data_IF_701559206861
#
_entry.id   IF_701559206861
#
_cell.length_a   1.000
_cell.length_b   1.000
_cell.length_c   1.000
_cell.angle_alpha   90.00
_cell.angle_beta   90.00
_cell.angle_gamma   90.00
#
_symmetry.space_group_name_H-M   'P 1'
#
loop_
_entity.id
_entity.type
_entity.pdbx_description
1 polymer ?
#
# COMPACT_ATOMS: atom_id res chain seq x y z
N UNK A 1 -8.54 -14.51 -31.74
CA UNK A 1 -9.01 -15.64 -31.20
C UNK A 1 -8.25 -16.09 -31.18
N UNK A 2 -8.25 -17.13 -32.32
CA UNK A 2 -7.50 -18.22 -32.81
C UNK A 2 -6.22 -18.13 -32.60
N UNK A 3 -5.49 -17.35 -33.00
CA UNK A 3 -4.12 -17.18 -32.47
C UNK A 3 -3.43 -17.27 -31.31
N UNK A 4 -3.95 -17.01 -30.61
CA UNK A 4 -3.75 -16.97 -28.85
C UNK A 4 -3.57 -18.02 -28.26
N UNK A 5 -4.15 -19.11 -28.85
CA UNK A 5 -4.18 -20.71 -28.08
C UNK A 5 -3.59 -21.80 -28.75
N UNK A 6 -2.85 -21.48 -29.86
CA UNK A 6 -2.10 -22.40 -30.67
C UNK A 6 -0.76 -22.60 -30.15
N UNK A 7 -0.60 -22.47 -28.65
CA UNK A 7 0.78 -22.79 -27.93
C UNK A 7 0.86 -24.62 -27.44
N UNK A 8 1.27 -25.18 -28.23
CA UNK A 8 1.74 -26.93 -28.32
C UNK A 8 3.33 -26.61 -27.24
N UNK A 9 3.72 -27.02 -26.23
CA UNK A 9 5.15 -27.34 -25.51
C UNK A 9 5.66 -27.98 -26.28
N UNK A 10 7.36 -27.56 -26.87
CA UNK A 10 7.79 -28.13 -26.88
C UNK A 10 7.99 -29.64 -26.52
N UNK A 11 7.66 -30.30 -25.45
CA UNK A 11 7.43 -31.94 -25.02
C UNK A 11 6.10 -32.55 -25.61
N UNK A 12 4.96 -31.79 -25.84
CA UNK A 12 4.32 -32.33 -26.79
C UNK A 12 4.67 -32.42 -28.14
N UNK A 13 5.20 -31.22 -28.64
CA UNK A 13 5.21 -31.40 -29.98
C UNK A 13 6.89 -32.68 -30.39
N UNK A 14 7.74 -32.65 -29.68
CA UNK A 14 8.17 -33.73 -29.90
C UNK A 14 7.80 -35.02 -29.67
N UNK A 15 6.89 -35.46 -28.53
CA UNK A 15 5.88 -36.53 -28.76
C UNK A 15 5.53 -36.84 -29.83
N UNK A 16 4.58 -35.75 -30.44
CA UNK A 16 3.65 -35.84 -31.48
C UNK A 16 4.43 -35.93 -32.64
N UNK A 17 6.11 -35.56 -32.99
CA UNK A 17 6.82 -35.88 -34.27
C UNK A 17 6.93 -37.44 -34.08
N UNK A 18 6.86 -38.30 -33.11
CA UNK A 18 7.20 -39.80 -33.25
C UNK A 18 5.81 -40.31 -33.56
N UNK A 19 4.90 -39.63 -33.70
CA UNK A 19 3.67 -40.66 -34.18
C UNK A 19 3.51 -40.87 -35.70
N UNK A 20 3.61 -41.85 -35.83
CA UNK A 20 3.59 -42.49 -37.64
C UNK A 20 2.22 -42.01 -38.43
N UNK A 21 1.17 -42.25 -37.40
CA UNK A 21 -0.50 -41.80 -38.38
C UNK A 21 -0.86 -40.02 -38.14
N UNK A 22 -0.93 -39.65 -39.01
CA UNK A 22 -1.36 -38.10 -39.45
C UNK A 22 -2.97 -38.05 -38.76
N UNK A 23 -3.88 -38.80 -39.06
CA UNK A 23 -5.01 -38.67 -38.74
C UNK A 23 -5.20 -38.69 -36.95
N UNK A 24 -4.12 -39.80 -36.43
CA UNK A 24 -4.14 -39.76 -34.79
C UNK A 24 -3.38 -38.65 -34.50
N UNK A 25 -2.43 -37.91 -35.25
CA UNK A 25 -1.47 -36.85 -34.79
C UNK A 25 -2.84 -35.51 -35.22
N UNK A 26 -3.29 -35.26 -35.95
CA UNK A 26 -4.18 -34.54 -36.06
C UNK A 26 -5.26 -33.93 -34.93
N UNK A 27 -6.23 -35.72 -34.27
CA UNK A 27 -6.80 -36.05 -33.48
C UNK A 27 -5.92 -35.22 -31.63
N UNK A 28 -4.69 -35.74 -31.66
CA UNK A 28 -4.16 -35.17 -30.30
C UNK A 28 -3.92 -33.44 -30.35
N UNK A 29 -3.13 -33.30 -31.92
CA UNK A 29 -3.35 -31.63 -31.84
C UNK A 29 -4.90 -30.49 -31.33
N UNK A 30 -5.43 -31.61 -31.39
CA UNK A 30 -7.10 -30.43 -31.54
C UNK A 30 -7.34 -30.81 -30.20
N UNK A 31 -7.22 -31.55 -29.84
CA UNK A 31 -7.42 -32.29 -28.07
C UNK A 31 -6.27 -31.13 -27.30
N UNK A 32 -4.97 -30.71 -27.70
CA UNK A 32 -4.20 -30.03 -26.64
C UNK A 32 -5.14 -28.80 -27.28
N UNK A 33 -5.27 -28.24 -28.47
CA UNK A 33 -6.20 -26.80 -28.52
C UNK A 33 -7.34 -26.65 -28.21
N UNK A 34 -8.22 -27.80 -27.22
CA UNK A 34 -9.41 -27.83 -26.72
C UNK A 34 -8.87 -27.60 -25.25
N UNK A 35 -8.29 -27.95 -25.06
CA UNK A 35 -7.74 -28.56 -23.63
C UNK A 35 -7.18 -26.99 -23.46
N UNK A 36 -6.12 -26.09 -24.23
CA UNK A 36 -5.84 -24.88 -24.04
C UNK A 36 -6.27 -23.97 -23.30
N UNK A 37 -7.46 -24.15 -24.24
CA UNK A 37 -8.89 -23.25 -24.11
C UNK A 37 -9.62 -23.16 -23.15
N UNK A 38 -9.96 -24.36 -22.61
CA UNK A 38 -10.36 -24.76 -21.04
C UNK A 38 -9.88 -24.27 -20.39
N UNK A 39 -8.54 -24.25 -20.05
CA UNK A 39 -7.46 -23.82 -19.43
C UNK A 39 -7.55 -22.42 -19.16
N UNK A 40 -6.80 -21.76 -20.40
CA UNK A 40 -7.00 -20.20 -20.23
C UNK A 40 -8.60 -19.55 -19.77
N UNK A 41 -9.19 -20.26 -20.02
CA UNK A 41 -11.21 -19.35 -19.57
C UNK A 41 -10.50 -19.85 -18.37
N UNK A 42 -10.21 -20.75 -17.94
CA UNK A 42 -10.56 -20.84 -15.99
C UNK A 42 -9.67 -19.81 -15.26
N UNK A 43 -8.25 -19.90 -16.23
CA UNK A 43 -7.16 -18.83 -15.04
C UNK A 43 -7.96 -17.53 -15.25
N UNK A 44 -8.13 -16.97 -16.60
CA UNK A 44 -8.83 -15.46 -17.11
C UNK A 44 -10.38 -15.42 -15.79
N UNK A 45 -11.28 -15.92 -15.63
CA UNK A 45 -12.07 -16.03 -15.32
C UNK A 45 -11.81 -16.54 -13.76
N UNK A 46 -11.40 -17.19 -12.85
CA UNK A 46 -10.53 -16.76 -11.95
C UNK A 46 -9.72 -15.45 -11.63
N UNK A 47 -8.74 -14.97 -11.97
CA UNK A 47 -8.32 -13.96 -12.40
C UNK A 47 -9.11 -12.91 -11.60
N UNK A 48 -10.12 -12.60 -12.72
CA UNK A 48 -11.00 -11.44 -13.02
C UNK A 48 -11.71 -11.73 -11.68
N UNK A 49 -12.50 -13.04 -11.22
CA UNK A 49 -12.86 -12.99 -9.93
C UNK A 49 -12.07 -12.35 -8.84
N UNK A 50 -11.14 -12.93 -8.50
CA UNK A 50 -9.96 -12.48 -7.30
C UNK A 50 -9.58 -11.09 -7.52
N UNK A 51 -9.52 -10.55 -9.00
CA UNK A 51 -9.05 -9.27 -8.77
C UNK A 51 -10.69 -8.52 -8.09
N UNK A 52 -11.56 -8.66 -8.80
CA UNK A 52 -12.94 -8.08 -7.98
C UNK A 52 -13.19 -8.30 -6.31
N UNK A 53 -12.76 -9.26 -6.05
CA UNK A 53 -12.58 -9.39 -4.51
C UNK A 53 -12.18 -8.70 -3.73
N UNK A 54 -10.42 -8.82 -4.03
CA UNK A 54 -9.64 -8.39 -3.52
C UNK A 54 -9.96 -6.55 -3.70
N UNK A 55 -9.90 -6.01 -4.86
CA UNK A 55 -10.29 -4.62 -5.00
C UNK A 55 -11.35 -4.27 -4.21
N UNK A 56 -12.66 -4.70 -4.19
CA UNK A 56 -13.79 -4.36 -3.47
C UNK A 56 -13.34 -5.10 -1.79
N UNK A 57 -12.82 -5.54 -1.27
CA UNK A 57 -11.95 -5.50 0.10
C UNK A 57 -11.28 -4.42 0.46
N UNK A 58 -10.28 -3.89 -0.58
CA UNK A 58 -8.95 -2.54 -0.45
C UNK A 58 -10.44 -1.96 -0.55
N UNK A 59 -11.19 -1.72 -1.41
CA UNK A 59 -12.48 -0.53 -1.15
C UNK A 59 -12.82 0.20 0.48
N UNK A 60 -13.37 -1.40 1.18
CA UNK A 60 -13.89 -1.16 1.92
C UNK A 60 -13.16 -0.93 3.71
N UNK A 61 -11.44 -1.13 3.39
CA UNK A 61 -10.21 -0.84 3.99
C UNK A 61 -10.02 0.65 3.81
N UNK A 62 -10.07 1.74 2.94
CA UNK A 62 -10.39 2.83 2.63
C UNK A 62 -11.31 3.47 3.79
N UNK A 63 -12.65 3.29 3.14
CA UNK A 63 -13.14 3.55 4.10
C UNK A 63 -13.28 3.78 5.85
N UNK A 64 -12.68 2.76 6.20
CA UNK A 64 -11.95 1.93 6.97
C UNK A 64 -11.03 3.45 7.86
N UNK A 65 -10.05 3.62 6.92
CA UNK A 65 -8.83 4.61 7.11
C UNK A 65 -9.60 5.67 7.15
N UNK A 66 -10.34 6.50 6.22
CA UNK A 66 -11.19 7.85 6.47
C UNK A 66 -11.61 7.61 7.62
N UNK A 67 -12.47 6.70 8.49
CA UNK A 67 -13.36 7.16 9.66
C UNK A 67 -11.91 7.52 10.51
N UNK A 68 -11.02 6.47 10.72
CA UNK A 68 -9.76 6.68 11.32
C UNK A 68 -9.39 8.47 11.31
N UNK A 69 -9.09 8.91 9.99
CA UNK A 69 -8.32 10.25 10.23
C UNK A 69 -9.10 11.10 10.92
N UNK A 70 -10.62 10.67 10.19
CA UNK A 70 -11.59 11.68 10.85
C UNK A 70 -12.02 11.66 12.36
N UNK A 71 -11.07 10.64 13.28
CA UNK A 71 -11.38 10.90 14.25
C UNK A 71 -9.94 11.50 14.83
N UNK A 72 -8.70 11.11 14.03
CA UNK A 72 -7.22 11.76 14.64
C UNK A 72 -7.43 13.48 14.42
N UNK A 73 -7.97 13.73 13.09
CA UNK A 73 -8.57 15.31 13.15
C UNK A 73 -9.80 15.80 13.87
N UNK A 74 -10.36 15.09 14.58
CA UNK A 74 -11.42 15.37 15.71
C UNK A 74 -12.41 15.85 15.04
N UNK A 75 -12.93 15.09 13.55
CA UNK A 75 -14.39 15.48 13.02
C UNK A 75 -15.54 14.77 14.02
N UNK A 76 -14.83 14.06 13.96
CA UNK A 76 -15.86 12.98 14.90
C UNK A 76 -15.17 12.64 16.07
N UNK A 77 -16.38 12.91 17.19
CA UNK A 77 -15.97 12.25 18.73
C UNK A 77 -16.33 11.34 18.89
N UNK A 78 -14.80 10.64 19.16
CA UNK A 78 -15.03 9.32 19.62
C UNK A 78 -16.32 9.10 20.83
N UNK A 79 -16.14 9.60 22.21
CA UNK A 79 -17.29 9.01 22.79
C UNK A 79 -18.71 8.98 22.69
N UNK A 80 -18.96 9.07 21.38
CA UNK A 80 -20.06 8.64 20.64
C UNK A 80 -19.82 7.36 20.15
N UNK A 81 -18.88 7.01 19.98
CA UNK A 81 -18.66 5.56 19.51
C UNK A 81 -18.10 4.42 20.44
N UNK A 82 -18.27 5.22 21.82
CA UNK A 82 -17.58 4.29 22.92
C UNK A 82 -19.07 3.68 23.54
N UNK A 83 -18.75 2.50 24.19
CA UNK A 83 -19.85 1.86 24.89
C UNK A 83 -19.55 2.37 26.29
N UNK A 84 -20.85 2.14 27.12
CA UNK A 84 -20.51 2.02 28.62
C UNK A 84 -19.44 0.71 29.18
N UNK A 85 -19.31 -0.07 29.03
CA UNK A 85 -18.60 -1.40 29.17
C UNK A 85 -17.30 -0.74 28.93
N UNK A 86 -16.82 -0.19 27.49
CA UNK A 86 -15.31 0.59 27.54
C UNK A 86 -15.11 1.67 28.25
N UNK A 87 -16.14 2.39 28.57
CA UNK A 87 -15.90 3.53 29.56
C UNK A 87 -15.21 2.97 30.81
N UNK A 88 -15.72 1.65 31.51
CA UNK A 88 -15.53 0.88 32.43
C UNK A 88 -13.87 -0.09 32.48
N UNK A 89 -13.91 -0.45 31.01
CA UNK A 89 -12.85 -1.28 30.56
C UNK A 89 -11.72 -0.51 30.69
N UNK A 90 -11.69 0.35 29.96
CA UNK A 90 -10.40 1.40 29.81
C UNK A 90 -10.75 2.54 30.82
N UNK A 91 -11.18 2.02 31.94
CA UNK A 91 -10.86 3.48 33.06
C UNK A 91 -10.96 4.95 32.68
N UNK A 92 -12.41 5.35 31.05
CA UNK A 92 -12.20 6.36 30.74
C UNK A 92 -12.93 7.33 31.60
N UNK A 93 -12.17 8.98 31.74
CA UNK A 93 -13.59 9.52 32.21
C UNK A 93 -14.13 10.50 31.54
N UNK A 94 -15.68 10.15 31.39
CA UNK A 94 -16.46 11.11 30.19
C UNK A 94 -16.31 12.44 30.68
N UNK A 95 -15.92 13.13 30.93
CA UNK A 95 -15.64 14.62 31.05
C UNK A 95 -14.38 14.82 30.24
N UNK A 96 -14.34 15.81 29.42
CA UNK A 96 -14.05 15.83 28.26
C UNK A 96 -12.83 17.50 28.78
N UNK A 97 -12.02 17.33 28.91
CA UNK A 97 -10.89 18.43 28.97
C UNK A 97 -10.76 19.58 27.73
N UNK A 98 -11.17 21.09 27.77
CA UNK A 98 -11.14 21.51 26.71
C UNK A 98 -9.87 22.17 26.62
N UNK A 99 -8.79 21.93 27.93
CA UNK A 99 -7.23 22.46 27.64
C UNK A 99 -6.57 20.97 27.23
N UNK A 100 -7.14 19.79 27.56
CA UNK A 100 -6.06 19.15 26.59
C UNK A 100 -5.76 19.32 25.08
N UNK A 101 -4.26 19.33 25.12
CA UNK A 101 -3.63 19.19 23.36
C UNK A 101 -4.48 18.41 22.38
N UNK A 102 -5.01 17.63 22.86
CA UNK A 102 -5.65 16.02 22.00
C UNK A 102 -6.76 16.19 21.82
N UNK A 103 -8.00 17.22 22.68
CA UNK A 103 -8.86 17.18 22.96
C UNK A 103 -10.05 16.87 21.62
N UNK A 104 -9.56 17.71 20.63
CA UNK A 104 -9.88 18.04 19.19
C UNK A 104 -9.72 16.87 18.03
N UNK A 105 -8.19 17.31 17.96
CA UNK A 105 -7.29 16.46 17.08
C UNK A 105 -6.25 16.00 17.80
N UNK A 106 -5.80 14.10 17.27
CA UNK A 106 -4.41 14.02 17.99
C UNK A 106 -3.26 14.35 17.09
N UNK A 107 -2.33 15.64 17.78
CA UNK A 107 -1.64 16.17 17.28
C UNK A 107 -0.13 15.15 16.81
N UNK A 108 0.21 15.96 15.69
CA UNK A 108 1.43 15.02 15.49
C UNK A 108 1.39 14.02 15.34
N UNK A 109 0.08 13.10 14.90
CA UNK A 109 -0.36 11.76 15.08
C UNK A 109 0.45 11.35 13.73
N UNK A 110 0.55 11.30 12.32
CA UNK A 110 0.98 11.28 11.38
C UNK A 110 2.68 11.25 11.36
N UNK A 111 3.34 12.18 11.80
CA UNK A 111 4.88 12.44 12.07
C UNK A 111 5.17 11.26 13.23
N UNK A 112 4.51 11.11 14.39
CA UNK A 112 5.02 10.28 15.20
C UNK A 112 5.09 8.82 14.68
N UNK A 113 3.93 8.10 14.08
CA UNK A 113 3.77 7.49 13.81
C UNK A 113 5.04 6.88 12.25
N UNK A 114 5.08 7.23 11.82
CA UNK A 114 5.67 7.98 10.16
C UNK A 114 7.47 7.93 11.52
N UNK A 115 8.25 8.32 12.46
CA UNK A 115 8.90 8.39 12.85
C UNK A 115 9.20 6.71 13.62
N UNK A 116 8.32 6.57 13.73
CA UNK A 116 8.46 4.99 14.66
C UNK A 116 8.21 3.70 14.07
N UNK A 117 7.99 3.79 12.43
CA UNK A 117 7.62 3.05 11.38
C UNK A 117 9.67 2.14 10.87
N UNK A 118 10.07 3.61 11.48
CA UNK A 118 12.04 3.12 11.32
C UNK A 118 11.82 2.96 9.37
N UNK A 119 11.12 2.95 8.43
CA UNK A 119 10.72 2.85 6.72
C UNK A 119 11.59 4.22 6.57
N UNK A 120 10.78 5.41 6.60
CA UNK A 120 11.81 6.43 6.84
C UNK A 120 13.25 6.97 7.50
N UNK A 121 14.00 7.49 7.23
CA UNK A 121 15.11 8.29 8.12
C UNK A 121 14.00 9.72 8.21
N UNK A 122 13.48 10.07 9.22
CA UNK A 122 12.96 11.54 9.45
C UNK A 122 13.87 12.53 9.78
N UNK A 123 14.76 13.48 9.22
CA UNK A 123 15.47 14.18 9.28
C UNK A 123 15.21 15.49 10.60
N UNK A 124 15.86 16.13 11.27
CA UNK A 124 15.44 17.26 11.90
C UNK A 124 14.47 17.96 10.59
N UNK A 125 14.66 18.59 10.04
CA UNK A 125 14.02 19.31 9.01
C UNK A 125 12.73 18.69 8.21
N UNK A 126 13.09 18.04 8.36
CA UNK A 126 11.59 16.92 7.99
C UNK A 126 10.89 16.81 8.83
N UNK A 127 11.35 17.06 10.12
CA UNK A 127 10.67 16.68 11.48
C UNK A 127 9.59 18.12 11.54
N UNK A 128 9.90 19.37 11.21
CA UNK A 128 9.70 20.22 11.09
C UNK A 128 8.67 20.12 9.98
N UNK A 129 9.16 19.98 8.82
CA UNK A 129 7.70 20.34 7.93
C UNK A 129 6.65 19.13 8.16
N UNK A 130 6.97 18.29 8.31
CA UNK A 130 6.10 16.63 8.45
C UNK A 130 5.33 17.18 10.06
N UNK A 131 5.50 18.17 10.81
CA UNK A 131 4.39 18.78 11.56
C UNK A 131 3.44 18.98 11.01
N UNK A 132 3.49 19.63 10.04
CA UNK A 132 1.99 20.41 9.49
C UNK A 132 1.81 18.96 8.52
N UNK A 133 1.54 18.08 8.49
CA UNK A 133 1.32 17.14 8.09
C UNK A 133 -0.19 16.31 8.78
N UNK A 134 -1.56 16.72 8.20
CA UNK A 134 -3.06 16.35 8.69
C UNK A 134 -3.61 15.04 8.46
N UNK A 135 -2.96 14.47 7.15
CA UNK A 135 -3.67 13.40 6.84
C UNK A 135 -2.73 12.29 5.70
N UNK A 136 -3.04 11.40 5.90
CA UNK A 136 -2.36 10.48 4.51
C UNK A 136 -3.67 9.53 4.01
N UNK A 137 -3.82 9.63 2.46
CA UNK A 137 -4.93 8.84 2.20
C UNK A 137 -4.71 8.20 1.37
N UNK A 138 -4.84 6.99 0.73
CA UNK A 138 -4.94 6.32 0.02
C UNK A 138 -6.32 6.10 -0.99
N UNK A 139 -6.45 5.89 -2.13
CA UNK A 139 -7.30 5.40 -3.13
C UNK A 139 -7.06 4.87 -4.05
N UNK A 140 -8.14 3.66 -4.40
CA UNK A 140 -7.71 2.94 -5.76
C UNK A 140 -8.37 3.88 -6.71
N UNK A 141 -7.80 3.75 -7.90
CA UNK A 141 -8.29 3.86 -8.91
C UNK A 141 -9.64 2.69 -9.50
N UNK A 142 -10.55 3.09 -10.50
CA UNK A 142 -11.45 2.61 -10.94
C UNK A 142 -10.81 1.06 -11.76
N UNK A 143 -9.96 0.97 -11.54
CA UNK A 143 -9.25 -0.50 -12.48
C UNK A 143 -8.93 -1.38 -10.98
N UNK A 144 -9.12 -0.92 -9.86
CA UNK A 144 -8.54 -1.12 -8.54
C UNK A 144 -7.34 -1.86 -8.52
N UNK A 145 -6.84 -1.35 -9.40
CA UNK A 145 -4.90 -1.59 -8.95
C UNK A 145 -3.88 -0.90 -9.01
N UNK A 146 -4.22 0.64 -9.58
CA UNK A 146 -3.81 1.31 -9.73
C UNK A 146 -4.18 2.36 -8.21
N UNK A 147 -3.05 3.19 -7.81
CA UNK A 147 -3.39 3.79 -6.45
C UNK A 147 -2.66 5.20 -6.31
N UNK A 148 -3.80 6.31 -5.72
CA UNK A 148 -3.10 7.33 -5.13
C UNK A 148 -2.71 7.65 -3.89
N UNK A 149 -1.78 8.14 -3.33
CA UNK A 149 -1.08 8.71 -2.17
C UNK A 149 -1.40 9.57 -2.24
N UNK A 150 -2.62 10.46 -1.34
CA UNK A 150 -2.34 11.73 -1.12
C UNK A 150 -2.00 12.31 0.38
N UNK A 151 -1.16 13.25 0.48
CA UNK A 151 -0.56 13.70 1.60
C UNK A 151 -1.15 15.00 1.87
N UNK A 152 -1.77 15.33 3.23
CA UNK A 152 -2.43 16.70 3.28
C UNK A 152 -1.53 17.37 4.41
N UNK A 153 -1.22 18.91 3.85
CA UNK A 153 -0.45 19.49 5.01
C UNK A 153 -1.36 20.97 5.25
N UNK A 154 -1.42 21.33 6.22
CA UNK A 154 -1.85 22.73 7.02
C UNK A 154 -1.09 23.78 6.30
N UNK A 155 -0.92 24.85 6.40
CA UNK A 155 -0.37 26.30 5.59
C UNK A 155 1.20 26.19 5.95
N UNK A 156 1.98 26.25 5.73
CA UNK A 156 3.17 25.79 6.27
C UNK A 156 3.96 27.49 5.59
N UNK A 157 5.64 27.06 6.18
CA UNK A 157 6.86 27.86 5.50
C UNK A 157 7.34 27.24 4.71
N UNK A 158 7.96 26.05 4.43
CA UNK A 158 8.66 25.04 3.97
C UNK A 158 8.00 25.28 2.08
N UNK A 159 7.17 25.00 2.19
CA UNK A 159 6.47 24.83 0.91
C UNK A 159 4.54 25.18 0.66
N UNK A 160 4.06 25.33 -0.80
CA UNK A 160 2.76 25.86 -0.96
C UNK A 160 1.57 25.33 -1.26
N UNK A 161 1.79 24.11 -1.34
CA UNK A 161 1.41 22.38 -1.82
C UNK A 161 0.24 22.59 -0.42
N UNK A 162 -0.75 22.36 -0.32
CA UNK A 162 -2.04 22.12 0.81
C UNK A 162 -1.99 20.74 0.29
N UNK A 163 -1.50 19.94 -0.69
CA UNK A 163 -1.88 18.59 -1.09
C UNK A 163 -0.79 18.02 -1.85
N UNK A 164 0.11 17.01 -1.80
CA UNK A 164 1.27 16.56 -2.69
C UNK A 164 0.31 14.85 -2.86
N UNK A 165 0.43 14.54 -3.87
CA UNK A 165 0.03 13.19 -4.65
C UNK A 165 1.25 12.39 -5.66
N UNK A 166 1.26 11.10 -4.89
CA UNK A 166 1.62 10.28 -5.66
C UNK A 166 1.03 8.93 -6.14
N UNK A 167 1.05 9.05 -7.60
CA UNK A 167 0.30 7.54 -8.35
C UNK A 167 1.08 6.56 -8.58
N UNK A 168 0.59 5.69 -9.04
CA UNK A 168 1.28 4.29 -8.68
C UNK A 168 0.69 3.53 -10.03
N UNK A 169 0.89 3.24 -11.40
CA UNK A 169 0.07 3.28 -12.07
C UNK A 169 0.66 1.78 -12.52
N UNK A 170 0.04 0.32 -12.58
CA UNK A 170 -0.17 -1.16 -12.65
C UNK A 170 -0.24 -2.32 -13.61
N UNK A 171 0.41 -2.59 -14.13
CA UNK A 171 0.42 -3.34 -14.99
C UNK A 171 -1.02 -4.28 -15.54
N UNK A 172 -2.05 -4.14 -15.52
CA UNK A 172 -3.05 -5.22 -15.42
C UNK A 172 -2.94 -6.73 -15.49
N UNK A 173 -1.74 -7.27 -16.61
CA UNK A 173 -2.18 -8.92 -16.14
C UNK A 173 -0.91 -9.37 -15.77
N UNK A 174 0.45 -8.44 -14.97
CA UNK A 174 0.79 -8.86 -14.03
C UNK A 174 1.12 -8.26 -12.77
N UNK A 175 0.17 -7.34 -12.78
CA UNK A 175 0.55 -6.38 -11.25
C UNK A 175 1.50 -5.60 -11.04
N UNK A 176 2.60 -5.55 -11.92
CA UNK A 176 3.75 -4.97 -11.60
C UNK A 176 4.11 -3.81 -11.75
N UNK A 177 4.13 -2.62 -11.13
CA UNK A 177 4.60 -0.97 -11.20
C UNK A 177 5.33 -0.85 -12.48
N UNK A 178 4.32 -0.31 -13.34
CA UNK A 178 4.89 0.29 -14.67
C UNK A 178 5.63 1.53 -14.61
N UNK A 179 5.08 2.43 -13.88
CA UNK A 179 5.43 3.79 -13.58
C UNK A 179 4.67 4.44 -12.23
N UNK A 180 5.62 5.58 -12.11
CA UNK A 180 5.38 6.38 -10.96
C UNK A 180 4.99 7.72 -11.21
N UNK A 181 3.98 8.79 -10.79
CA UNK A 181 4.16 10.50 -10.97
C UNK A 181 4.04 10.72 -9.58
N UNK A 182 4.14 11.74 -9.59
CA UNK A 182 4.03 12.50 -8.74
C UNK A 182 4.14 14.15 -8.61
N UNK A 183 3.13 14.90 -8.04
CA UNK A 183 3.12 16.31 -8.02
C UNK A 183 4.25 16.86 -7.76
N UNK A 184 4.85 18.51 -8.09
CA UNK A 184 6.25 18.72 -7.99
C UNK A 184 5.81 19.57 -6.70
N UNK A 185 6.53 19.62 -5.42
CA UNK A 185 6.87 20.46 -4.17
C UNK A 185 7.04 21.71 -4.66
N UNK A 186 6.21 22.55 -4.37
CA UNK A 186 6.65 24.20 -4.84
C UNK A 186 7.23 24.67 -3.30
N UNK A 187 8.53 24.10 -3.08
CA UNK A 187 9.12 24.79 -2.39
C UNK A 187 9.76 26.33 -2.02
N UNK A 188 9.63 26.62 -0.77
CA UNK A 188 10.13 28.06 -0.69
C UNK A 188 11.50 27.91 -1.20
N UNK A 189 12.36 29.14 -1.09
CA UNK A 189 13.47 29.69 -1.15
C UNK A 189 14.09 29.04 -0.73
N UNK A 190 15.60 28.49 -0.86
CA UNK A 190 16.62 27.69 0.17
C UNK A 190 16.19 26.43 0.92
N UNK A 191 14.99 25.83 0.39
CA UNK A 191 14.59 24.76 1.32
C UNK A 191 15.15 23.80 1.03
N UNK A 192 15.04 23.53 -0.33
CA UNK A 192 15.86 22.08 -0.69
C UNK A 192 17.20 22.14 -0.63
N UNK A 193 18.11 23.23 -0.72
CA UNK A 193 19.17 22.86 -0.24
C UNK A 193 19.84 22.73 1.32
N UNK A 194 18.66 23.37 2.02
CA UNK A 194 18.36 22.79 3.32
C UNK A 194 18.50 20.90 3.75
N UNK A 195 17.40 20.83 2.75
CA UNK A 195 16.78 19.56 2.99
C UNK A 195 17.88 18.28 2.42
N UNK A 196 19.01 18.90 1.35
CA UNK A 196 20.05 18.17 1.05
C UNK A 196 21.44 17.89 2.11
N UNK A 197 21.23 18.92 2.35
CA UNK A 197 22.57 19.25 3.60
C UNK A 197 22.04 18.36 5.25
N UNK A 198 20.97 18.06 5.48
CA UNK A 198 19.69 17.49 6.61
C UNK A 198 19.65 15.93 6.11
N UNK A 199 19.79 15.61 5.16
CA UNK A 199 19.59 14.30 4.52
C UNK A 199 20.89 13.69 5.17
N UNK A 200 20.62 12.25 5.33
CA UNK A 200 21.45 11.09 5.58
C UNK A 200 21.64 10.20 4.49
N UNK A 201 22.35 10.74 3.66
CA UNK A 201 22.84 9.75 2.64
C UNK A 201 22.53 8.27 2.43
N UNK A 202 22.77 7.87 3.41
CA UNK A 202 22.69 5.82 3.50
C UNK A 202 21.83 5.63 3.93
N UNK A 203 20.47 6.48 4.22
CA UNK A 203 18.92 6.45 4.51
C UNK A 203 18.21 6.86 3.78
N UNK A 204 17.03 6.34 3.70
CA UNK A 204 16.03 6.73 2.67
C UNK A 204 15.23 7.51 3.53
N UNK A 205 15.27 9.09 2.99
CA UNK A 205 14.47 10.24 4.05
C UNK A 205 12.76 10.16 3.35
N UNK A 206 12.43 10.96 4.43
CA UNK A 206 10.79 10.79 3.23
C UNK A 206 10.24 11.54 1.88
N UNK A 207 10.90 12.78 2.45
CA UNK A 207 11.04 13.64 0.70
C UNK A 207 11.60 12.85 -0.25
N UNK A 208 12.75 11.84 -0.40
CA UNK A 208 13.33 11.32 -1.96
C UNK A 208 12.21 10.21 -2.14
N UNK A 209 10.88 10.28 -1.80
CA UNK A 209 9.98 10.03 -2.67
C UNK A 209 9.17 10.80 -3.73
N UNK A 210 9.76 11.89 -3.64
CA UNK A 210 9.25 13.19 -4.54
C UNK A 210 10.31 13.29 -5.23
N UNK A 211 11.83 12.84 -5.43
CA UNK A 211 12.97 13.78 -6.33
C UNK A 211 12.74 12.34 -7.13
N UNK A 212 13.12 13.10 -8.55
CA UNK A 212 12.97 12.12 -9.89
C UNK A 212 14.22 11.02 -9.90
N UNK A 213 15.04 12.22 -9.38
CA UNK A 213 17.01 11.15 -9.27
C UNK A 213 17.19 10.02 -8.43
N UNK A 214 16.04 10.01 -7.37
CA UNK A 214 15.86 8.76 -6.26
C UNK A 214 14.85 7.74 -6.55
N UNK A 215 13.89 7.88 -7.58
CA UNK A 215 12.32 7.24 -7.80
C UNK A 215 13.16 6.07 -8.66
N UNK A 216 13.10 4.44 -8.84
CA UNK A 216 12.86 3.85 -9.70
C UNK A 216 11.90 2.69 -9.41
N UNK A 217 11.29 2.03 -10.18
CA UNK A 217 10.03 1.01 -10.29
C UNK A 217 9.92 0.01 -9.19
N UNK A 218 11.06 -0.41 -8.84
CA UNK A 218 10.87 -1.12 -7.75
C UNK A 218 11.21 -0.86 -6.43
N UNK A 219 11.86 0.48 -6.20
CA UNK A 219 11.40 1.36 -4.75
C UNK A 219 10.51 1.66 -4.54
N UNK A 220 9.36 2.42 -5.95
CA UNK A 220 8.34 2.66 -5.17
C UNK A 220 6.83 2.09 -5.51
N UNK A 221 7.60 0.84 -6.16
CA UNK A 221 6.78 -0.63 -5.58
C UNK A 221 6.57 -1.31 -4.11
N UNK A 222 8.14 -0.31 -3.58
CA UNK A 222 8.06 -1.46 -1.79
C UNK A 222 7.56 -0.48 -1.35
N UNK A 223 7.42 0.68 -1.45
CA UNK A 223 7.18 2.08 -1.08
C UNK A 223 5.47 1.90 -0.75
N UNK A 224 4.69 2.00 -1.85
CA UNK A 224 3.21 1.88 -2.72
C UNK A 224 2.77 0.19 -1.45
N UNK A 225 3.86 -0.33 -1.38
CA UNK A 225 3.33 -2.06 -0.29
C UNK A 225 3.24 -1.76 0.75
N UNK A 226 4.59 -0.91 0.99
CA UNK A 226 4.99 -0.68 2.55
C UNK A 226 3.91 0.12 3.34
N UNK A 227 3.28 1.10 2.36
CA UNK A 227 2.17 2.20 2.83
C UNK A 227 0.74 1.60 2.79
N UNK A 228 0.66 1.21 2.03
CA UNK A 228 -0.68 0.78 1.59
C UNK A 228 -0.89 -0.22 2.90
N UNK A 229 0.17 -1.84 2.91
CA UNK A 229 0.10 -3.08 3.26
C UNK A 229 0.35 -3.05 4.65
N UNK A 230 1.25 -2.22 5.28
CA UNK A 230 1.54 -2.63 6.72
C UNK A 230 1.54 -0.87 7.38
N UNK A 231 1.80 -0.45 6.78
CA UNK A 231 1.82 1.01 7.60
C UNK A 231 0.21 2.01 7.84
N UNK A 232 -0.71 1.44 6.89
CA UNK A 232 -1.77 2.32 7.35
C UNK A 232 -2.63 1.12 8.00
N UNK A 233 -2.32 -0.39 8.07
CA UNK A 233 -3.30 -0.77 8.89
C UNK A 233 -2.69 -1.02 10.10
N UNK A 234 -1.57 -0.65 10.09
CA UNK A 234 -0.75 -1.30 11.00
C UNK A 234 -0.31 0.64 12.01
N UNK A 235 -0.83 1.63 11.68
CA UNK A 235 -0.83 3.25 12.02
C UNK A 235 -0.59 3.56 13.38
N UNK A 236 -1.69 3.25 13.99
CA UNK A 236 -1.73 2.66 15.70
C UNK A 236 -0.84 2.00 16.65
N UNK A 237 -0.32 1.43 16.07
CA UNK A 237 0.39 0.46 16.69
C UNK A 237 2.14 0.94 16.21
N UNK A 238 2.54 1.81 15.29
CA UNK A 238 3.63 2.92 15.04
C UNK A 238 3.58 4.44 15.82
N UNK A 239 1.93 4.82 15.76
CA UNK A 239 1.64 5.71 16.67
C UNK A 239 2.38 5.35 18.05
N UNK A 240 1.97 4.09 18.67
CA UNK A 240 2.21 3.50 20.16
C UNK A 240 3.85 3.02 20.07
N UNK A 241 4.30 2.98 19.08
CA UNK A 241 5.88 2.40 19.05
C UNK A 241 5.95 1.21 19.60
N UNK A 242 4.73 0.12 19.28
CA UNK A 242 4.65 -1.02 19.97
C UNK A 242 5.45 -2.02 18.81
N UNK A 243 5.36 -1.40 17.50
CA UNK A 243 6.22 -2.50 16.07
C UNK A 243 6.76 -1.59 15.53
N UNK A 244 8.29 -1.98 14.89
CA UNK A 244 8.96 -1.69 13.80
C UNK A 244 8.62 -1.92 12.64
N UNK A 245 9.31 -1.43 11.48
CA UNK A 245 9.27 -1.97 10.48
C UNK A 245 10.58 -2.58 10.30
N UNK A 246 10.03 -4.28 9.87
CA UNK A 246 10.80 -4.87 9.25
C UNK A 246 11.19 -5.08 8.30
N UNK A 247 12.52 -5.36 7.85
CA UNK A 247 12.46 -5.10 6.33
C UNK A 247 12.23 -6.41 5.77
N UNK A 248 10.89 -6.67 5.27
CA UNK A 248 10.61 -7.89 5.04
C UNK A 248 10.58 -7.90 3.08
N UNK A 249 11.58 -8.58 2.86
CA UNK A 249 11.72 -8.84 1.56
C UNK A 249 10.30 -9.38 0.30
N UNK A 250 9.67 -8.83 0.48
CA UNK A 250 7.93 -8.70 -0.27
C UNK A 250 8.43 -9.88 -0.83
N UNK A 251 8.86 -11.65 -1.04
CA UNK A 251 8.89 -12.54 -1.87
C UNK A 251 7.17 -12.49 -2.86
N UNK A 252 6.93 -12.44 -3.84
CA UNK A 252 5.55 -12.63 -4.29
C UNK A 252 5.42 -13.81 -4.55
N UNK A 253 5.93 -14.80 -4.60
CA UNK A 253 5.91 -16.38 -4.72
C UNK A 253 5.16 -16.97 -3.47
N UNK A 254 5.83 -16.16 -2.44
CA UNK A 254 5.09 -16.81 -1.04
C UNK A 254 4.18 -16.12 -0.59
N UNK A 255 3.14 -17.19 0.06
CA UNK A 255 1.73 -16.72 0.55
C UNK A 255 2.16 -16.07 2.24
N UNK A 256 2.68 -14.85 2.17
CA UNK A 256 2.80 -14.59 3.40
C UNK A 256 2.09 -13.60 4.07
N UNK A 257 0.83 -14.83 5.24
CA UNK A 257 0.35 -14.23 6.26
C UNK A 257 1.65 -13.46 7.20
N UNK A 258 1.38 -12.34 6.87
CA UNK A 258 2.42 -11.45 7.73
C UNK A 258 2.52 -12.13 8.90
N UNK A 259 3.49 -12.37 10.03
CA UNK A 259 3.79 -12.82 11.38
C UNK A 259 3.99 -11.25 12.05
N UNK A 260 2.17 -10.74 12.55
CA UNK A 260 2.53 -9.85 13.36
C UNK A 260 2.99 -10.38 14.79
N UNK A 261 4.33 -10.24 14.73
CA UNK A 261 4.63 -10.42 16.50
C UNK A 261 4.89 -9.38 17.49
N UNK A 262 3.04 -9.08 16.80
CA UNK A 262 2.47 -8.27 18.28
C UNK A 262 2.41 -9.36 19.37
N UNK A 263 3.24 -9.60 20.77
CA UNK A 263 2.88 -10.23 21.72
C UNK A 263 1.97 -11.52 21.83
N UNK A 264 2.00 -12.45 21.28
CA UNK A 264 1.55 -13.88 21.47
C UNK A 264 -0.03 -13.32 21.02
N UNK A 265 -0.47 -13.90 19.41
CA UNK A 265 -1.61 -13.76 18.85
C UNK A 265 -0.79 -15.12 18.05
N UNK A 266 -1.46 -16.20 18.80
CA UNK A 266 -1.13 -17.30 17.33
C UNK A 266 -2.57 -17.61 16.58
N UNK A 267 -1.74 -17.39 15.75
CA UNK A 267 -2.58 -17.23 14.22
C UNK A 267 -2.43 -19.40 13.98
N UNK A 268 -3.29 -20.37 14.24
CA UNK A 268 -3.69 -21.47 13.50
C UNK A 268 -3.48 -21.49 12.02
N UNK A 269 -2.57 -21.42 11.58
CA UNK A 269 -3.35 -21.91 9.88
C UNK A 269 -4.28 -23.08 9.90
N UNK A 270 -4.89 -22.48 9.29
CA UNK A 270 -6.01 -23.36 8.90
C UNK A 270 -5.67 -24.14 7.03
N UNK A 271 -5.00 -25.38 7.50
CA UNK A 271 -4.96 -26.25 6.03
C UNK A 271 -6.16 -26.64 5.23
#
# INVERSE_FOLDING_TARGET
>A
MKEQYDYISEDIKSKLEKIPSPSLKAKLIEINNITNILLYDKEDKFHNEYKQIRGNNEMKSFEIYKQISDIIQGKINPNNLLTEDDYIKYNINKKENPNDINYKEIKNFWLIALKNCDYFYISKLEEKILENLKDIKIELHENKIDLTLSYFFEQNDFFKNSVIKKHYFYNEKNEKLEKSEFDEILWDKNIISKLIKDRDENKKNFFDMFDKNNVTNELDENEANFLKNDFMPGVLQYYLNLVKHKNIKYDFNDNIIGTFDAGKINIKTIK
#
